data_IF_464035769733
#
_entry.id   IF_464035769733
#
_cell.length_a   1.000
_cell.length_b   1.000
_cell.length_c   1.000
_cell.angle_alpha   90.00
_cell.angle_beta   90.00
_cell.angle_gamma   90.00
#
_symmetry.space_group_name_H-M   'P 1'
#
loop_
_entity.id
_entity.type
_entity.pdbx_description
1 polymer ?
#
# COMPACT_ATOMS: atom_id res chain seq x y z
N UNK A 1 -15.83 -12.14 -7.37
CA UNK A 1 -14.07 -11.77 -7.61
C UNK A 1 -12.97 -11.79 -6.28
N UNK A 2 -13.52 -11.93 -5.14
CA UNK A 2 -12.92 -11.89 -3.67
C UNK A 2 -11.80 -13.14 -3.57
N UNK A 3 -11.06 -13.74 -4.78
CA UNK A 3 -10.24 -14.71 -4.61
C UNK A 3 -9.41 -15.39 -3.95
N UNK A 4 -8.65 -13.59 -3.93
CA UNK A 4 -6.91 -14.31 -3.13
C UNK A 4 -6.63 -12.85 -2.64
N UNK A 5 -5.90 -12.95 -1.48
CA UNK A 5 -5.79 -11.87 -0.56
C UNK A 5 -4.06 -12.10 -0.91
N UNK A 6 -3.12 -13.16 -0.97
CA UNK A 6 -2.22 -12.56 -1.79
C UNK A 6 -2.09 -11.71 -2.94
N UNK A 7 -2.99 -11.87 -4.11
CA UNK A 7 -3.18 -11.18 -5.06
C UNK A 7 -3.48 -9.44 -4.72
N UNK A 8 -3.93 -9.33 -3.95
CA UNK A 8 -4.43 -7.63 -3.45
C UNK A 8 -3.23 -7.05 -2.35
N UNK A 9 -2.45 -8.17 -1.68
CA UNK A 9 -0.92 -7.76 -0.91
C UNK A 9 -0.30 -7.50 -2.08
N UNK A 10 -0.19 -8.43 -3.07
CA UNK A 10 0.92 -8.48 -3.61
C UNK A 10 0.65 -7.07 -4.94
N UNK A 11 -0.33 -6.38 -5.69
CA UNK A 11 -0.39 -5.25 -5.58
C UNK A 11 -0.32 -4.25 -4.56
N UNK A 12 -0.76 -4.41 -3.55
CA UNK A 12 -0.06 -3.39 -2.55
C UNK A 12 1.55 -3.13 -2.40
N UNK A 13 1.87 -4.00 -2.26
CA UNK A 13 3.50 -3.89 -2.29
C UNK A 13 4.19 -3.76 -3.22
N UNK A 14 3.62 -3.84 -4.74
CA UNK A 14 4.04 -2.82 -5.71
C UNK A 14 4.21 -1.61 -6.37
N UNK A 15 2.65 -1.09 -5.43
CA UNK A 15 2.52 0.12 -5.24
C UNK A 15 2.77 0.72 -4.23
N UNK A 16 3.54 0.24 -3.22
CA UNK A 16 4.93 0.78 -2.19
C UNK A 16 5.63 0.85 -2.82
N UNK A 17 6.70 0.17 -3.52
CA UNK A 17 7.50 0.19 -4.16
C UNK A 17 7.40 1.28 -5.55
N UNK A 18 6.41 1.11 -6.13
CA UNK A 18 5.84 2.15 -7.03
C UNK A 18 6.29 4.11 -6.38
N UNK A 19 5.47 3.88 -4.87
CA UNK A 19 5.53 5.51 -4.42
C UNK A 19 6.70 5.60 -4.07
N UNK A 20 7.76 4.20 -3.39
CA UNK A 20 9.36 4.75 -3.33
C UNK A 20 10.05 5.38 -4.47
N UNK A 21 9.70 4.61 -5.47
CA UNK A 21 10.60 5.03 -6.86
C UNK A 21 10.10 6.43 -7.41
N UNK A 22 9.01 6.83 -6.76
CA UNK A 22 8.51 8.21 -7.41
C UNK A 22 8.56 9.32 -6.25
N UNK A 23 8.91 9.07 -5.17
CA UNK A 23 9.03 9.67 -4.02
C UNK A 23 10.77 10.02 -4.16
N UNK A 24 11.61 9.05 -4.34
CA UNK A 24 12.90 9.10 -4.31
C UNK A 24 13.59 9.40 -5.84
N UNK A 25 13.04 9.43 -6.82
CA UNK A 25 13.52 9.83 -8.45
C UNK A 25 12.31 10.32 -9.20
N UNK A 26 11.60 10.49 -9.05
CA UNK A 26 10.22 11.79 -10.45
C UNK A 26 9.82 12.84 -9.85
N UNK A 27 9.54 13.01 -8.48
CA UNK A 27 9.38 14.02 -7.40
C UNK A 27 8.06 14.34 -8.54
N UNK A 28 6.96 13.36 -8.69
CA UNK A 28 5.34 13.25 -8.60
C UNK A 28 4.62 12.81 -7.52
N UNK A 29 5.00 13.29 -6.61
CA UNK A 29 3.73 13.40 -5.26
C UNK A 29 2.48 13.07 -4.76
N UNK A 30 1.84 13.39 -5.60
CA UNK A 30 0.47 13.86 -5.28
C UNK A 30 -0.63 12.84 -5.76
N UNK A 31 -0.19 12.23 -6.52
CA UNK A 31 -0.71 10.98 -7.05
C UNK A 31 -1.10 9.83 -6.22
N UNK A 32 0.54 9.26 -6.36
CA UNK A 32 0.48 7.68 -6.24
C UNK A 32 0.41 7.68 -4.54
N UNK A 33 0.73 7.89 -3.51
CA UNK A 33 0.75 7.74 -2.62
C UNK A 33 -0.97 7.90 -2.03
N UNK A 34 -1.70 8.55 -2.00
CA UNK A 34 -3.23 8.73 -1.76
C UNK A 34 -3.41 7.31 -2.44
N UNK A 35 -3.16 6.98 -3.88
CA UNK A 35 -3.51 5.69 -4.34
C UNK A 35 -3.30 4.77 -4.01
N UNK A 36 -1.81 4.36 -2.99
CA UNK A 36 -0.98 3.46 -2.56
C UNK A 36 -1.79 2.82 -1.13
N UNK A 37 -2.50 3.57 -0.43
CA UNK A 37 -2.86 4.12 0.70
C UNK A 37 -4.46 3.39 0.56
N UNK A 38 -5.11 3.63 -0.84
CA UNK A 38 -6.58 3.32 -0.73
C UNK A 38 -6.41 2.16 -0.94
N UNK A 39 -5.94 1.53 -1.52
CA UNK A 39 -5.34 0.12 -2.03
C UNK A 39 -4.94 -1.27 -1.04
N UNK A 40 -4.25 -0.40 -0.09
CA UNK A 40 -3.95 -0.84 1.24
C UNK A 40 -4.66 -1.12 2.24
N UNK A 41 -5.88 -0.13 2.40
CA UNK A 41 -7.03 -0.43 3.12
C UNK A 41 -8.02 -1.19 2.18
N UNK A 42 -8.03 -1.26 1.28
CA UNK A 42 -8.94 -2.23 0.32
C UNK A 42 -8.41 -3.68 0.43
N UNK A 43 -7.25 -3.78 0.22
CA UNK A 43 -6.50 -5.52 0.72
C UNK A 43 -6.41 -5.91 1.81
N UNK A 44 -6.60 -4.39 2.98
CA UNK A 44 -6.54 -5.08 4.36
C UNK A 44 -8.01 -5.33 4.79
N UNK A 45 -9.54 -4.51 3.91
CA UNK A 45 -10.58 -5.40 4.18
C UNK A 45 -11.06 -6.76 4.11
N UNK A 46 -10.35 -6.90 2.39
CA UNK A 46 -10.48 -8.36 2.09
C UNK A 46 -9.64 -9.48 2.66
N UNK A 47 -8.46 -9.39 3.67
CA UNK A 47 -8.33 -9.89 4.62
C UNK A 47 -8.71 -9.62 5.77
N UNK A 48 -9.26 -9.15 6.33
CA UNK A 48 -10.37 -9.51 7.47
C UNK A 48 -11.18 -10.12 6.88
N UNK A 49 -11.96 -10.31 6.33
CA UNK A 49 -13.61 -10.69 5.47
C UNK A 49 -12.90 -12.25 4.88
N UNK A 50 -11.75 -12.61 4.70
CA UNK A 50 -11.35 -13.75 4.58
C UNK A 50 -10.65 -14.77 5.98
N UNK A 51 -10.63 -13.98 6.89
CA UNK A 51 -10.04 -14.43 7.99
C UNK A 51 -8.20 -14.57 8.28
N UNK A 52 -7.78 -14.07 7.39
CA UNK A 52 -6.42 -13.90 6.61
C UNK A 52 -5.74 -12.90 7.13
N UNK A 53 -5.23 -12.87 8.67
CA UNK A 53 -4.78 -12.14 9.63
C UNK A 53 -3.06 -12.01 9.40
N UNK A 54 -2.82 -13.21 8.60
CA UNK A 54 -1.16 -12.49 8.34
C UNK A 54 -1.03 -11.69 7.07
N UNK A 55 -1.90 -11.32 6.54
CA UNK A 55 -1.60 -10.17 5.19
C UNK A 55 -2.35 -9.09 5.73
N UNK A 56 -3.20 -9.09 6.86
CA UNK A 56 -3.40 -7.78 7.26
C UNK A 56 -2.24 -6.96 7.86
N UNK A 57 -1.77 -8.13 8.61
CA UNK A 57 -0.17 -7.70 9.18
C UNK A 57 0.97 -7.07 8.12
N UNK A 58 0.95 -7.44 6.54
CA UNK A 58 1.71 -7.29 5.74
C UNK A 58 1.50 -5.75 5.41
N UNK A 59 -0.30 -5.54 4.78
CA UNK A 59 -0.50 -4.56 4.44
C UNK A 59 -0.95 -3.13 5.31
N UNK A 60 -0.48 -3.60 6.33
CA UNK A 60 -0.12 -2.42 7.17
C UNK A 60 0.87 -1.56 7.44
N UNK A 61 1.70 -2.88 7.45
CA UNK A 61 3.13 -2.17 7.41
C UNK A 61 3.39 -0.85 6.20
N UNK A 62 2.79 -1.89 5.03
CA UNK A 62 3.44 -1.09 4.02
C UNK A 62 2.45 -0.08 3.49
N UNK A 63 1.27 0.42 4.31
CA UNK A 63 0.57 1.56 4.46
C UNK A 63 1.39 2.51 5.32
N UNK A 64 2.17 1.92 6.24
CA UNK A 64 2.66 2.89 7.37
C UNK A 64 4.00 3.25 6.52
N UNK A 65 4.52 2.46 5.75
CA UNK A 65 6.02 2.95 4.74
C UNK A 65 5.41 4.49 4.18
N UNK A 66 4.10 3.89 3.21
CA UNK A 66 3.89 4.85 2.19
C UNK A 66 3.43 6.11 2.81
N UNK A 67 2.68 6.13 4.35
CA UNK A 67 2.78 7.40 4.81
C UNK A 67 3.84 8.31 4.95
N UNK A 68 4.73 7.52 5.91
CA UNK A 68 5.90 7.57 6.07
C UNK A 68 7.30 8.23 4.87
N UNK A 69 7.12 8.00 3.92
CA UNK A 69 7.43 8.50 2.71
C UNK A 69 7.09 9.78 2.58
N UNK A 70 5.18 10.32 2.91
CA UNK A 70 4.74 11.34 2.21
C UNK A 70 5.12 12.28 3.66
N UNK A 71 5.60 11.69 5.00
CA UNK A 71 6.02 12.77 6.04
C UNK A 71 7.08 13.04 6.01
N UNK A 72 8.14 12.15 5.58
CA UNK A 72 10.12 12.60 6.09
C UNK A 72 9.99 13.53 4.68
N UNK A 73 9.52 13.14 3.53
CA UNK A 73 9.68 14.45 2.00
C UNK A 73 8.91 15.38 1.98
N UNK A 74 8.82 16.63 2.88
CA UNK A 74 7.70 17.70 2.38
C UNK A 74 8.78 18.14 0.71
N UNK A 75 7.63 18.06 0.26
CA UNK A 75 7.48 18.53 -1.10
C UNK A 75 8.61 19.83 -1.21
#
# INVERSE_FOLDING_TARGET
MLKNPILWTSITAILTVLVYIDTFFLGVFLFTIPMAVVVAIISTIISVLQKKYKYIFYNLVLAIIACLCYLIFPW
#
